data_IF_672587405372
#
_entry.id   IF_672587405372
#
_cell.length_a   1.000
_cell.length_b   1.000
_cell.length_c   1.000
_cell.angle_alpha   90.00
_cell.angle_beta   90.00
_cell.angle_gamma   90.00
#
_symmetry.space_group_name_H-M   'P 1'
#
loop_
_entity.id
_entity.type
_entity.pdbx_description
1 polymer ?
#
# COMPACT_ATOMS: atom_id res chain seq x y z
N UNK A 1 -20.17 -3.94 22.48
CA UNK A 1 -20.46 -5.56 21.83
C UNK A 1 -19.21 -6.49 21.67
N UNK A 2 -18.67 -7.66 22.38
CA UNK A 2 -17.54 -8.70 22.50
C UNK A 2 -18.27 -9.21 21.42
N UNK A 3 -17.66 -9.01 20.53
CA UNK A 3 -18.12 -10.10 18.90
C UNK A 3 -17.10 -11.47 19.65
N UNK A 4 -17.28 -12.63 19.81
CA UNK A 4 -16.83 -13.88 20.16
C UNK A 4 -16.83 -14.30 18.96
N UNK A 5 -15.84 -15.59 18.78
CA UNK A 5 -15.12 -16.08 18.26
C UNK A 5 -16.46 -16.38 16.89
N UNK A 6 -16.57 -15.89 15.59
CA UNK A 6 -17.98 -16.56 15.07
C UNK A 6 -17.55 -16.37 13.44
N UNK A 7 -18.33 -16.84 12.52
CA UNK A 7 -18.08 -17.28 11.23
C UNK A 7 -19.43 -16.72 10.39
N UNK A 8 -18.85 -15.86 9.68
CA UNK A 8 -20.48 -14.93 8.98
C UNK A 8 -20.51 -15.26 7.67
N UNK A 9 -21.91 -15.35 6.86
CA UNK A 9 -22.06 -15.10 5.96
C UNK A 9 -22.03 -14.29 5.17
N UNK A 10 -22.49 -13.68 3.55
CA UNK A 10 -22.92 -12.67 2.70
C UNK A 10 -24.12 -12.25 3.18
N UNK A 11 -25.18 -12.43 4.55
CA UNK A 11 -26.00 -11.67 5.36
C UNK A 11 -25.43 -11.05 6.49
N UNK A 12 -24.62 -11.96 6.83
CA UNK A 12 -23.93 -10.82 8.25
C UNK A 12 -24.48 -11.92 9.07
N UNK A 13 -25.10 -13.22 8.99
CA UNK A 13 -25.79 -14.26 9.72
C UNK A 13 -24.10 -15.22 10.31
N UNK A 14 -24.65 -15.35 11.98
CA UNK A 14 -23.41 -16.40 12.04
C UNK A 14 -23.71 -17.77 12.03
N UNK A 15 -22.66 -18.13 11.18
CA UNK A 15 -22.91 -19.78 10.67
C UNK A 15 -22.33 -20.82 11.44
N UNK A 16 -21.17 -20.38 12.47
CA UNK A 16 -20.79 -21.26 13.40
C UNK A 16 -19.56 -20.85 14.38
N UNK A 17 -20.09 -21.15 15.48
CA UNK A 17 -18.73 -20.77 16.97
C UNK A 17 -17.68 -22.10 16.98
N UNK A 18 -16.67 -22.00 16.38
CA UNK A 18 -15.60 -22.63 16.40
C UNK A 18 -15.41 -23.25 17.47
N UNK A 19 -15.32 -24.58 17.44
CA UNK A 19 -14.47 -25.52 18.13
C UNK A 19 -14.01 -26.28 17.01
N UNK A 20 -12.03 -27.04 17.26
CA UNK A 20 -12.17 -27.53 16.41
C UNK A 20 -11.84 -27.29 14.82
N UNK A 21 -12.62 -28.36 13.37
CA UNK A 21 -12.41 -28.20 12.38
C UNK A 21 -13.78 -27.59 12.05
N UNK A 22 -13.76 -26.31 11.50
CA UNK A 22 -14.72 -26.20 10.66
C UNK A 22 -14.93 -25.93 8.88
N UNK A 23 -15.38 -27.23 8.42
CA UNK A 23 -15.62 -27.27 7.02
C UNK A 23 -16.45 -26.70 6.51
N UNK A 24 -16.51 -25.55 5.45
CA UNK A 24 -16.98 -25.03 4.68
C UNK A 24 -16.88 -25.78 3.17
N UNK A 25 -16.25 -26.73 2.58
CA UNK A 25 -15.56 -26.85 1.51
C UNK A 25 -16.90 -27.37 0.85
N UNK A 26 -18.22 -27.79 1.33
CA UNK A 26 -19.37 -28.01 0.65
C UNK A 26 -20.05 -27.02 0.19
N UNK A 27 -20.10 -26.07 0.84
CA UNK A 27 -21.39 -24.94 0.88
C UNK A 27 -20.94 -23.84 -0.33
N UNK A 28 -22.11 -24.28 -1.22
CA UNK A 28 -22.09 -23.51 -2.50
C UNK A 28 -22.75 -22.72 -2.54
N UNK A 29 -23.39 -21.91 -1.30
CA UNK A 29 -24.25 -20.33 -1.63
C UNK A 29 -23.19 -19.28 -0.89
N UNK A 30 -22.28 -19.72 -0.23
CA UNK A 30 -21.12 -18.70 0.43
C UNK A 30 -20.01 -18.00 -0.46
N UNK A 31 -20.75 -16.91 -1.02
CA UNK A 31 -19.78 -15.99 -2.03
C UNK A 31 -18.98 -15.33 -1.00
N UNK A 32 -19.51 -14.78 0.51
CA UNK A 32 -18.70 -13.83 1.05
C UNK A 32 -18.56 -14.77 2.37
N UNK A 33 -17.34 -14.63 2.61
CA UNK A 33 -17.05 -15.18 4.04
C UNK A 33 -15.98 -14.26 4.78
N UNK A 34 -16.81 -14.00 6.08
CA UNK A 34 -15.63 -13.28 6.83
C UNK A 34 -15.37 -14.32 8.06
N UNK A 35 -14.24 -14.46 8.74
CA UNK A 35 -13.90 -15.26 9.66
C UNK A 35 -13.11 -14.28 10.99
N UNK A 36 -13.39 -14.40 11.86
CA UNK A 36 -13.59 -13.36 13.24
C UNK A 36 -13.33 -14.04 14.49
N UNK A 37 -12.52 -13.48 14.84
CA UNK A 37 -11.99 -13.78 16.22
C UNK A 37 -11.71 -15.32 16.89
N UNK A 38 -11.24 -15.91 15.87
CA UNK A 38 -11.25 -17.45 16.03
C UNK A 38 -9.56 -17.90 17.04
N UNK A 39 -9.70 -18.68 17.91
CA UNK A 39 -8.41 -18.21 18.70
C UNK A 39 -7.62 -19.92 18.59
N UNK A 40 -8.30 -21.10 17.70
CA UNK A 40 -7.76 -22.81 17.41
C UNK A 40 -8.75 -22.84 16.78
N UNK A 41 -8.44 -24.20 16.18
CA UNK A 41 -8.79 -25.18 15.33
C UNK A 41 -8.35 -24.45 13.80
N UNK A 42 -9.48 -24.65 12.84
CA UNK A 42 -8.97 -24.77 11.25
C UNK A 42 -10.37 -24.38 10.98
N UNK A 43 -10.55 -23.50 9.60
CA UNK A 43 -11.72 -23.09 8.94
C UNK A 43 -11.13 -23.14 7.32
N UNK A 44 -12.08 -24.36 7.09
CA UNK A 44 -11.57 -24.55 5.35
C UNK A 44 -12.87 -24.18 4.95
N UNK A 45 -12.33 -23.05 3.52
CA UNK A 45 -12.81 -22.07 3.43
C UNK A 45 -14.05 -22.99 2.22
N UNK A 46 -14.77 -22.55 1.57
CA UNK A 46 -15.78 -22.79 1.09
C UNK A 46 -15.35 -23.06 -0.99
N UNK A 47 -15.51 -23.61 -2.06
CA UNK A 47 -14.79 -23.64 -3.24
C UNK A 47 -15.28 -22.25 -3.86
N UNK A 48 -16.69 -21.32 -3.45
CA UNK A 48 -17.57 -20.31 -4.34
C UNK A 48 -17.16 -19.25 -4.01
N UNK A 49 -16.58 -19.19 -2.58
CA UNK A 49 -16.16 -17.50 -1.72
C UNK A 49 -14.95 -17.11 -2.55
N UNK A 50 -15.73 -15.54 -3.28
CA UNK A 50 -14.67 -15.04 -4.01
C UNK A 50 -14.59 -13.83 -3.12
N UNK A 51 -15.03 -13.52 -2.27
CA UNK A 51 -14.72 -12.53 -1.24
C UNK A 51 -14.39 -12.80 0.67
N UNK A 52 -13.46 -12.41 0.78
CA UNK A 52 -12.61 -13.58 1.82
C UNK A 52 -12.20 -12.68 2.89
N UNK A 53 -12.50 -12.25 4.28
CA UNK A 53 -11.94 -11.61 5.50
C UNK A 53 -11.53 -12.42 6.31
N UNK A 54 -10.62 -12.00 6.95
CA UNK A 54 -9.94 -12.70 8.34
C UNK A 54 -9.24 -11.95 9.24
N UNK A 55 -10.17 -11.54 9.94
CA UNK A 55 -9.98 -10.32 10.96
C UNK A 55 -9.45 -11.23 12.66
N UNK A 56 -8.24 -11.27 12.98
CA UNK A 56 -7.99 -10.91 14.42
C UNK A 56 -7.65 -12.81 14.77
N UNK A 57 -7.57 -13.31 13.82
CA UNK A 57 -7.94 -15.13 14.05
C UNK A 57 -6.14 -15.68 13.83
N UNK A 58 -6.13 -16.82 14.51
CA UNK A 58 -5.12 -17.45 15.04
C UNK A 58 -4.96 -18.66 14.64
N UNK A 59 -6.75 -19.33 14.25
CA UNK A 59 -7.00 -20.56 13.57
C UNK A 59 -6.10 -20.66 11.96
N UNK A 60 -6.06 -21.90 11.70
CA UNK A 60 -5.53 -22.41 10.71
C UNK A 60 -6.99 -21.91 9.07
N UNK A 61 -6.09 -21.23 8.03
CA UNK A 61 -7.60 -20.69 7.59
C UNK A 61 -7.00 -21.59 6.06
N UNK A 62 -7.53 -22.43 5.46
CA UNK A 62 -7.53 -23.11 4.20
C UNK A 62 -8.33 -23.23 3.04
N UNK A 63 -7.91 -22.59 2.15
CA UNK A 63 -8.15 -22.16 0.80
C UNK A 63 -8.74 -23.30 -0.06
N UNK A 64 -8.03 -24.62 0.25
CA UNK A 64 -8.53 -25.87 -0.73
C UNK A 64 -8.36 -25.53 -2.01
N UNK A 65 -10.02 -25.71 -2.96
CA UNK A 65 -9.91 -25.18 -4.29
C UNK A 65 -10.44 -23.88 -4.49
N UNK A 66 -10.81 -22.95 -3.69
CA UNK A 66 -11.31 -21.51 -3.45
C UNK A 66 -10.62 -20.29 -4.02
N UNK A 67 -11.08 -19.92 -5.61
CA UNK A 67 -10.62 -19.03 -6.19
C UNK A 67 -10.25 -17.54 -5.90
N UNK A 68 -10.21 -16.73 -5.03
CA UNK A 68 -10.92 -15.70 -4.65
C UNK A 68 -10.69 -14.93 -5.17
N UNK A 69 -11.36 -13.72 -5.59
CA UNK A 69 -11.06 -12.38 -6.17
C UNK A 69 -10.49 -11.18 -5.25
N UNK A 70 -11.06 -11.52 -4.08
CA UNK A 70 -11.02 -10.41 -3.18
C UNK A 70 -10.19 -11.01 -1.70
N UNK A 71 -9.38 -10.49 -1.14
CA UNK A 71 -9.24 -11.00 -0.01
C UNK A 71 -8.54 -10.26 0.93
N UNK A 72 -8.80 -9.99 2.30
CA UNK A 72 -8.87 -9.17 3.40
C UNK A 72 -8.09 -9.42 4.81
N UNK A 73 -6.84 -9.33 5.07
CA UNK A 73 -6.15 -10.55 6.44
C UNK A 73 -5.72 -9.01 7.33
N UNK A 74 -6.55 -9.21 8.43
CA UNK A 74 -5.52 -8.27 9.28
C UNK A 74 -5.78 -9.15 10.84
N UNK A 75 -4.77 -8.92 11.61
CA UNK A 75 -3.75 -9.10 12.92
C UNK A 75 -4.07 -10.94 12.98
N UNK A 76 -3.55 -11.35 12.02
CA UNK A 76 -3.85 -12.82 11.96
C UNK A 76 -2.39 -13.18 12.17
N UNK A 77 -2.44 -14.56 13.16
CA UNK A 77 -1.24 -14.98 13.83
C UNK A 77 -1.26 -16.78 13.94
N UNK A 78 -2.20 -17.20 12.84
CA UNK A 78 -2.26 -18.47 12.54
C UNK A 78 -1.05 -18.65 11.87
N UNK A 79 -1.23 -20.13 11.17
CA UNK A 79 -0.32 -20.72 10.27
C UNK A 79 -0.39 -19.82 8.65
N UNK A 80 0.80 -20.38 8.24
CA UNK A 80 1.48 -19.85 6.91
C UNK A 80 0.00 -19.80 6.22
N UNK A 81 -1.23 -18.85 5.15
CA UNK A 81 -2.07 -19.10 4.55
C UNK A 81 -1.42 -18.93 3.22
N UNK A 82 -2.27 -19.89 2.15
CA UNK A 82 -1.51 -20.35 1.01
C UNK A 82 -2.83 -19.81 0.01
N UNK A 83 -2.51 -18.88 -0.59
CA UNK A 83 -3.91 -18.15 -1.08
C UNK A 83 -3.97 -18.12 -2.72
N UNK A 84 -4.80 -18.64 -3.34
CA UNK A 84 -4.59 -19.19 -4.53
C UNK A 84 -4.81 -17.44 -5.19
N UNK A 85 -3.89 -17.40 -6.21
CA UNK A 85 -4.01 -16.14 -7.19
C UNK A 85 -4.51 -15.82 -8.33
N UNK A 86 -4.70 -17.04 -9.21
CA UNK A 86 -5.05 -17.11 -10.39
C UNK A 86 -6.39 -15.69 -10.87
N UNK A 87 -7.37 -15.71 -10.09
CA UNK A 87 -8.18 -14.55 -9.83
C UNK A 87 -8.31 -13.10 -8.94
N UNK A 88 -7.27 -13.16 -8.44
CA UNK A 88 -6.92 -12.10 -7.22
C UNK A 88 -7.31 -10.83 -7.96
N UNK A 89 -7.87 -10.06 -7.48
CA UNK A 89 -7.98 -8.28 -7.78
C UNK A 89 -7.18 -7.84 -6.67
N UNK A 90 -7.86 -7.82 -6.14
CA UNK A 90 -7.90 -7.11 -4.10
C UNK A 90 -7.18 -8.14 -3.66
N UNK A 91 -5.86 -7.42 -2.81
CA UNK A 91 -5.67 -7.95 -1.52
C UNK A 91 -5.27 -6.78 -0.81
N UNK A 92 -5.96 -6.75 0.38
CA UNK A 92 -5.72 -6.42 1.92
C UNK A 92 -4.76 -7.16 2.87
N UNK A 93 -4.02 -6.16 3.39
CA UNK A 93 -3.24 -6.93 4.84
C UNK A 93 -2.80 -5.64 6.07
N UNK A 94 -3.14 -6.04 6.93
CA UNK A 94 -2.77 -5.48 8.00
C UNK A 94 -2.26 -6.41 9.34
N UNK A 95 -0.84 -6.26 9.55
CA UNK A 95 -0.30 -6.92 10.59
C UNK A 95 0.03 -8.48 10.20
N UNK A 96 -0.14 -8.71 9.01
CA UNK A 96 -0.62 -10.10 8.70
C UNK A 96 0.84 -10.74 7.60
N UNK A 97 1.22 -9.65 7.05
CA UNK A 97 2.11 -10.17 5.57
C UNK A 97 2.85 -11.04 5.49
N UNK A 98 3.67 -11.39 6.78
CA UNK A 98 4.51 -12.32 6.82
C UNK A 98 3.43 -14.24 7.09
N UNK A 99 2.66 -13.75 7.33
CA UNK A 99 1.66 -15.33 7.24
C UNK A 99 0.94 -15.54 6.39
N UNK A 100 0.66 -14.55 5.00
CA UNK A 100 0.18 -14.62 3.59
C UNK A 100 0.78 -14.49 2.86
N UNK A 101 0.73 -15.95 1.99
CA UNK A 101 1.57 -16.32 0.57
C UNK A 101 0.15 -16.18 -0.47
N UNK A 102 0.61 -15.23 -1.22
CA UNK A 102 -0.08 -14.30 -2.13
C UNK A 102 0.49 -15.26 -3.81
N UNK A 103 1.11 -16.29 -3.08
CA UNK A 103 1.88 -16.56 -4.23
C UNK A 103 2.38 -15.39 -5.37
N UNK A 104 2.87 -14.33 -5.09
CA UNK A 104 3.18 -13.30 -6.07
C UNK A 104 4.51 -13.33 -6.31
N UNK A 105 5.34 -12.74 -6.81
CA UNK A 105 6.54 -13.14 -6.96
C UNK A 105 7.57 -12.12 -5.90
N UNK A 106 8.55 -12.98 -5.40
CA UNK A 106 9.59 -12.66 -4.76
C UNK A 106 11.28 -12.33 -5.85
N UNK A 107 11.66 -11.24 -5.54
CA UNK A 107 12.68 -10.91 -6.10
C UNK A 107 14.16 -11.76 -5.61
N UNK A 108 15.09 -12.34 -5.69
CA UNK A 108 16.13 -12.80 -4.87
C UNK A 108 16.43 -12.51 -4.01
N UNK A 109 16.35 -10.97 -3.25
CA UNK A 109 16.10 -10.34 -1.83
C UNK A 109 15.10 -10.87 -1.05
N UNK A 110 14.62 -11.26 -1.74
CA UNK A 110 12.50 -11.56 -1.06
C UNK A 110 11.64 -10.52 -1.24
N UNK A 111 12.08 -9.35 -1.98
CA UNK A 111 10.86 -8.28 -2.27
C UNK A 111 9.95 -8.29 -2.53
N UNK A 112 8.83 -8.10 -1.96
CA UNK A 112 7.25 -8.37 -2.64
C UNK A 112 7.15 -7.80 -4.13
N UNK A 113 6.93 -8.39 -5.40
CA UNK A 113 6.47 -7.57 -6.30
C UNK A 113 5.17 -8.03 -6.02
N UNK A 114 4.62 -6.16 -6.23
CA UNK A 114 3.07 -5.96 -6.51
C UNK A 114 3.27 -5.53 -8.35
N UNK A 115 2.37 -6.47 -8.90
CA UNK A 115 2.21 -6.23 -9.80
C UNK A 115 0.79 -5.56 -10.30
N UNK A 116 1.13 -4.52 -11.19
CA UNK A 116 -0.36 -3.25 -11.35
C UNK A 116 -1.25 -4.24 -12.80
N UNK A 117 -0.36 -5.07 -13.56
CA UNK A 117 -1.40 -5.69 -14.39
C UNK A 117 -2.57 -7.04 -13.21
N UNK A 118 -2.08 -7.11 -12.70
CA UNK A 118 -2.52 -8.81 -11.85
C UNK A 118 -3.30 -7.86 -11.07
N UNK A 119 -3.64 -6.88 -9.97
CA UNK A 119 -4.20 -6.20 -8.81
C UNK A 119 -4.60 -4.69 -9.57
N UNK A 120 -5.86 -4.67 -8.97
CA UNK A 120 -7.01 -3.38 -9.47
C UNK A 120 -6.52 -2.66 -7.76
N UNK A 121 -6.73 -3.48 -6.68
CA UNK A 121 -6.18 -2.61 -5.04
C UNK A 121 -5.14 -4.09 -4.82
N UNK A 122 -3.89 -3.29 -3.78
CA UNK A 122 -3.20 -3.69 -3.28
C UNK A 122 -2.76 -3.03 -1.98
N UNK A 123 -3.51 -2.90 -0.49
CA UNK A 123 -2.96 -2.37 0.78
C UNK A 123 -2.23 -3.48 1.34
N UNK A 124 -1.37 -2.38 1.72
CA UNK A 124 -0.03 -3.47 3.05
C UNK A 124 -0.39 -2.35 4.18
N UNK A 125 -0.35 -2.82 5.29
CA UNK A 125 -0.17 -2.18 6.32
C UNK A 125 0.34 -2.53 7.65
N UNK A 126 1.83 -2.60 7.86
CA UNK A 126 2.23 -3.26 8.62
C UNK A 126 3.06 -2.45 9.36
N UNK A 127 3.37 -3.37 10.90
CA UNK A 127 4.12 -2.53 12.00
C UNK A 127 5.47 -2.46 11.80
N UNK A 128 5.86 -3.33 10.71
CA UNK A 128 7.26 -3.27 10.81
C UNK A 128 7.31 -3.20 9.33
N UNK A 129 8.68 -2.54 8.78
CA UNK A 129 8.87 -2.46 7.33
C UNK A 129 8.99 -3.74 6.81
N UNK A 130 8.54 -3.31 5.93
CA UNK A 130 8.43 -4.91 4.84
C UNK A 130 9.07 -4.37 3.25
N UNK A 131 10.51 -5.12 3.17
CA UNK A 131 10.45 -4.97 0.96
C UNK A 131 9.79 -5.26 0.25
N UNK A 132 9.78 -4.39 -0.92
CA UNK A 132 8.62 -4.26 -1.69
C UNK A 132 9.22 -3.72 -3.43
N UNK A 133 8.55 -4.19 -4.28
CA UNK A 133 8.79 -4.04 -5.57
C UNK A 133 7.55 -3.18 -6.17
N UNK A 134 7.28 -2.17 -6.50
CA UNK A 134 6.10 -2.33 -7.95
C UNK A 134 6.75 -2.15 -9.20
N UNK A 135 5.66 -2.80 -9.76
CA UNK A 135 6.24 -3.18 -11.41
C UNK A 135 4.72 -2.69 -12.16
N UNK A 136 4.82 -1.77 -13.31
CA UNK A 136 4.00 -1.67 -14.65
C UNK A 136 4.57 -2.12 -15.75
N UNK A 137 4.53 -3.16 -16.23
CA UNK A 137 4.24 -3.73 -17.31
C UNK A 137 5.83 -3.90 -17.23
N UNK A 138 6.90 -3.69 -18.39
CA UNK A 138 8.00 -3.72 -17.91
C UNK A 138 9.04 -2.63 -17.17
N UNK A 139 8.45 -1.78 -16.65
CA UNK A 139 8.89 -0.99 -15.84
C UNK A 139 8.43 -1.02 -14.42
N UNK A 140 9.91 -1.54 -13.75
CA UNK A 140 9.61 -1.30 -12.03
C UNK A 140 10.42 -0.12 -11.66
N UNK A 141 9.95 -0.14 -10.28
CA UNK A 141 10.86 0.38 -9.16
C UNK A 141 12.46 0.13 -8.82
N UNK A 142 12.59 0.52 -7.86
CA UNK A 142 13.65 0.19 -6.87
C UNK A 142 13.64 -0.93 -5.73
N UNK A 143 13.81 -1.75 -5.30
CA UNK A 143 13.61 -2.32 -4.37
C UNK A 143 13.81 -1.23 -3.19
N UNK A 144 12.57 -1.50 -2.12
CA UNK A 144 12.33 -0.21 -1.31
C UNK A 144 11.47 -0.31 0.40
N UNK A 145 12.45 -0.59 1.10
CA UNK A 145 11.10 -0.79 2.59
C UNK A 145 10.73 0.28 2.65
N UNK A 146 8.94 -0.14 3.44
CA UNK A 146 8.30 0.43 3.68
C UNK A 146 7.30 -0.04 4.54
N UNK A 147 6.48 0.60 5.89
CA UNK A 147 5.65 -0.28 6.48
C UNK A 147 3.99 -0.37 5.61
N UNK A 148 3.88 0.43 5.30
CA UNK A 148 2.47 0.94 4.44
C UNK A 148 2.74 0.75 2.79
N UNK A 149 2.07 0.23 2.07
CA UNK A 149 1.92 0.31 0.45
C UNK A 149 0.86 0.40 0.19
N UNK A 150 -0.15 1.35 0.06
CA UNK A 150 -1.50 1.31 -1.11
C UNK A 150 -1.16 1.78 -2.89
N UNK A 151 -1.57 0.82 -3.33
CA UNK A 151 -1.37 0.68 -4.76
C UNK A 151 -3.15 0.94 -5.24
N UNK A 152 -3.95 1.71 -5.74
CA UNK A 152 -5.63 1.40 -6.31
C UNK A 152 -5.49 1.90 -8.14
N UNK A 153 -5.36 0.83 -8.72
CA UNK A 153 -5.41 0.69 -10.03
C UNK A 153 -7.01 0.49 -10.44
N UNK A 154 -7.03 1.78 -10.76
CA UNK A 154 -8.86 2.12 -11.34
C UNK A 154 -8.26 2.54 -12.96
N UNK A 155 -8.72 2.05 -14.41
CA UNK A 155 -8.36 2.70 -15.64
C UNK A 155 -8.61 4.17 -15.40
N UNK A 156 -7.57 4.91 -15.94
CA UNK A 156 -6.88 6.80 -15.45
C UNK A 156 -6.83 7.45 -13.92
N UNK A 157 -6.78 6.40 -13.05
CA UNK A 157 -6.78 7.18 -12.25
C UNK A 157 -5.98 6.24 -11.07
N UNK A 158 -4.20 5.64 -11.35
CA UNK A 158 -3.81 4.94 -10.63
C UNK A 158 -3.06 5.91 -9.13
N UNK A 159 -3.46 5.44 -8.41
CA UNK A 159 -3.20 6.15 -7.21
C UNK A 159 -1.56 4.65 -6.11
N UNK A 160 -0.53 5.72 -6.16
CA UNK A 160 0.36 5.39 -5.08
C UNK A 160 0.76 5.79 -3.70
N UNK A 161 0.37 5.26 -2.38
CA UNK A 161 0.33 5.71 -1.20
C UNK A 161 1.89 4.67 -1.18
N UNK A 162 2.70 5.50 -0.29
CA UNK A 162 4.07 5.04 0.46
C UNK A 162 4.12 5.25 1.98
N UNK A 163 4.17 4.48 3.09
CA UNK A 163 4.14 5.28 4.49
C UNK A 163 5.20 4.28 5.20
N UNK A 164 5.90 5.15 5.84
CA UNK A 164 6.33 4.63 6.80
C UNK A 164 7.76 3.71 6.11
N UNK A 165 8.93 4.50 5.57
CA UNK A 165 9.67 4.36 4.41
C UNK A 165 10.97 4.24 5.33
N UNK A 166 12.13 3.60 5.29
CA UNK A 166 13.44 3.89 5.78
C UNK A 166 14.61 3.54 4.73
N UNK A 167 14.09 2.89 3.40
CA UNK A 167 15.66 3.26 2.32
C UNK A 167 14.98 4.54 1.17
N UNK A 168 15.45 4.88 0.44
CA UNK A 168 15.07 5.43 -0.73
C UNK A 168 13.88 4.65 -1.87
N UNK A 169 12.87 5.31 -1.68
CA UNK A 169 12.08 5.26 -3.05
C UNK A 169 11.75 5.57 -3.80
N UNK A 170 12.61 5.06 -5.05
CA UNK A 170 12.60 4.90 -6.45
C UNK A 170 11.06 5.10 -7.57
N UNK A 171 10.42 5.61 -8.10
CA UNK A 171 9.39 5.27 -8.82
C UNK A 171 9.53 6.03 -9.99
N UNK A 172 10.30 6.58 -10.14
CA UNK A 172 11.14 6.91 -11.52
C UNK A 172 10.54 7.12 -13.23
N UNK A 173 10.71 5.53 -12.96
CA UNK A 173 10.28 4.87 -13.99
C UNK A 173 8.61 5.02 -14.33
N UNK A 174 7.88 4.65 -13.28
CA UNK A 174 6.41 4.65 -12.69
C UNK A 174 5.46 5.34 -13.20
N UNK A 175 4.28 5.33 -14.14
CA UNK A 175 3.27 6.64 -13.64
C UNK A 175 1.99 6.25 -13.20
N UNK A 176 1.56 7.27 -12.40
CA UNK A 176 0.89 7.28 -11.09
C UNK A 176 0.31 8.98 -11.42
N UNK A 177 -1.20 8.87 -11.68
CA UNK A 177 -2.13 10.05 -11.56
C UNK A 177 -1.95 10.42 -10.48
N UNK A 178 -1.70 9.88 -9.25
CA UNK A 178 -1.58 10.70 -7.82
C UNK A 178 -0.11 9.85 -7.70
N UNK A 179 0.55 10.09 -6.80
CA UNK A 179 1.21 9.27 -5.55
C UNK A 179 1.36 10.62 -4.18
N UNK A 180 1.60 9.95 -2.93
CA UNK A 180 1.05 10.36 -1.96
C UNK A 180 2.49 9.80 -0.84
N UNK A 181 3.06 10.35 0.01
CA UNK A 181 3.77 10.02 0.66
C UNK A 181 3.76 10.47 2.19
N UNK A 182 4.22 9.41 3.43
CA UNK A 182 3.42 9.57 4.49
C UNK A 182 5.04 9.36 5.37
N UNK A 183 5.88 10.05 5.96
CA UNK A 183 7.13 9.54 6.57
C UNK A 183 6.68 9.88 8.03
N UNK A 184 6.33 8.88 9.30
CA UNK A 184 5.80 9.01 10.29
C UNK A 184 7.73 8.43 11.03
N UNK A 185 8.30 8.12 10.53
CA UNK A 185 9.25 7.30 11.32
C UNK A 185 10.65 8.47 11.48
N UNK A 186 11.35 8.21 12.35
CA UNK A 186 12.42 9.00 12.58
C UNK A 186 13.86 8.96 11.49
N UNK A 187 13.51 8.22 10.57
CA UNK A 187 14.27 8.27 9.68
C UNK A 187 14.36 9.72 8.41
N UNK A 188 14.99 9.53 7.74
CA UNK A 188 15.49 11.00 6.27
C UNK A 188 15.26 10.81 5.30
N UNK A 189 14.27 9.50 4.64
CA UNK A 189 14.53 8.63 3.18
C UNK A 189 14.84 10.17 2.02
N UNK A 190 15.16 9.66 0.81
CA UNK A 190 15.34 9.84 -0.24
C UNK A 190 14.32 9.51 -1.04
N UNK A 191 13.75 10.22 -2.33
CA UNK A 191 12.51 9.79 -3.08
C UNK A 191 13.19 10.36 -4.28
N UNK A 192 12.80 9.87 -5.31
CA UNK A 192 12.99 9.87 -6.47
C UNK A 192 11.54 9.58 -7.62
N UNK A 193 11.16 10.60 -7.77
CA UNK A 193 9.25 10.79 -8.56
C UNK A 193 10.04 11.18 -10.09
N UNK A 194 9.05 10.27 -10.95
CA UNK A 194 8.99 10.80 -12.46
C UNK A 194 8.20 11.71 -12.56
N UNK A 195 7.59 12.21 -13.81
CA UNK A 195 6.76 12.44 -14.61
C UNK A 195 5.49 11.90 -14.22
N UNK A 196 4.88 13.30 -12.95
CA UNK A 196 3.43 12.71 -12.41
C UNK A 196 2.33 13.81 -12.50
N UNK A 197 0.98 13.80 -12.57
CA UNK A 197 0.01 14.49 -12.16
C UNK A 197 0.28 15.36 -11.30
N UNK A 198 -0.30 14.57 -9.87
CA UNK A 198 -0.40 14.83 -8.76
C UNK A 198 0.23 14.69 -7.77
N UNK A 199 1.44 15.14 -6.86
CA UNK A 199 2.73 14.33 -5.80
C UNK A 199 1.71 14.94 -4.40
N UNK A 200 1.66 14.08 -3.65
CA UNK A 200 1.32 15.07 -2.15
C UNK A 200 2.77 14.34 -1.12
N UNK A 201 3.14 15.20 -0.28
CA UNK A 201 3.57 14.93 1.02
C UNK A 201 2.87 15.19 2.12
N UNK A 202 2.36 14.03 2.24
CA UNK A 202 1.41 14.35 4.42
C UNK A 202 1.66 15.02 5.54
N UNK A 203 3.03 14.26 5.69
CA UNK A 203 4.20 14.67 6.88
C UNK A 203 5.51 13.73 6.58
N UNK A 204 6.55 14.10 7.71
CA UNK A 204 7.95 13.22 7.55
C UNK A 204 8.88 14.18 7.38
N UNK A 205 9.61 13.85 7.44
CA UNK A 205 11.17 14.63 7.15
C UNK A 205 12.29 13.69 6.34
N UNK A 206 12.78 14.59 5.05
CA UNK A 206 13.20 13.86 3.84
C UNK A 206 14.73 14.59 3.58
N UNK A 207 15.39 13.52 3.23
CA UNK A 207 17.15 14.45 2.95
C UNK A 207 16.87 14.75 1.58
N UNK A 208 16.54 13.98 0.32
CA UNK A 208 16.50 14.77 -0.62
C UNK A 208 15.18 14.08 -1.52
N UNK A 209 14.35 14.99 -1.62
CA UNK A 209 13.14 15.00 -2.76
C UNK A 209 13.01 15.17 -4.62
N UNK A 210 13.59 14.37 -5.26
CA UNK A 210 13.88 14.30 -6.92
C UNK A 210 12.77 14.21 -7.51
N UNK A 211 11.97 15.14 -8.25
CA UNK A 211 10.70 15.38 -9.29
C UNK A 211 11.36 15.20 -10.57
N UNK A 212 10.50 14.84 -11.54
CA UNK A 212 10.03 15.00 -12.79
C UNK A 212 9.48 16.22 -13.10
N UNK A 213 8.80 16.06 -14.46
CA UNK A 213 7.86 17.55 -14.79
C UNK A 213 6.54 16.72 -13.32
N UNK A 214 5.96 17.90 -13.07
CA UNK A 214 4.84 17.49 -12.12
C UNK A 214 3.56 18.35 -12.37
N UNK A 215 2.37 18.07 -12.41
CA UNK A 215 1.08 19.35 -12.48
C UNK A 215 0.84 19.72 -11.15
N UNK A 216 0.85 19.32 -10.02
CA UNK A 216 0.59 19.82 -8.21
C UNK A 216 1.79 19.20 -7.77
N UNK A 217 2.80 19.73 -7.24
CA UNK A 217 3.29 19.26 -6.13
C UNK A 217 2.79 19.93 -4.80
N UNK A 218 2.24 18.83 -3.87
CA UNK A 218 1.66 19.54 -2.47
C UNK A 218 2.63 18.75 -1.42
N UNK A 219 2.53 19.73 -0.19
CA UNK A 219 3.71 19.96 1.28
C UNK A 219 2.49 20.37 2.06
N UNK A 220 2.19 19.25 2.85
CA UNK A 220 1.23 19.52 4.00
C UNK A 220 1.61 19.55 5.32
N UNK A 221 1.51 20.39 6.15
CA UNK A 221 1.80 20.96 7.62
C UNK A 221 2.88 19.86 8.65
N UNK A 222 3.84 19.96 8.87
CA UNK A 222 4.64 18.55 9.35
C UNK A 222 5.69 18.09 8.47
N UNK A 223 5.65 18.59 7.20
CA UNK A 223 6.69 17.94 6.06
C UNK A 223 7.92 19.12 6.56
N UNK A 224 9.15 18.38 6.38
CA UNK A 224 10.61 18.67 6.33
C UNK A 224 11.59 18.09 5.33
N UNK A 225 12.20 19.18 4.51
CA UNK A 225 12.66 18.41 3.55
C UNK A 225 14.37 19.22 3.39
N UNK A 226 15.15 18.66 3.27
CA UNK A 226 16.50 19.02 3.00
C UNK A 226 17.05 19.72 1.83
N UNK A 227 16.78 18.87 1.03
CA UNK A 227 16.60 18.80 -0.57
C UNK A 227 15.63 18.70 -2.03
N UNK A 228 15.02 19.97 -2.26
CA UNK A 228 14.06 19.62 -3.07
C UNK A 228 14.93 19.91 -4.51
N UNK A 229 14.35 18.81 -5.50
CA UNK A 229 14.65 18.81 -6.74
C UNK A 229 13.81 18.61 -7.87
N UNK A 230 13.14 19.72 -8.23
CA UNK A 230 12.37 19.70 -9.38
C UNK A 230 12.55 20.14 -10.78
N UNK A 231 11.84 19.22 -11.70
CA UNK A 231 12.19 19.45 -13.01
C UNK A 231 11.18 20.85 -13.57
N UNK A 232 9.81 20.74 -14.29
CA UNK A 232 8.98 21.27 -14.47
C UNK A 232 7.70 21.70 -14.08
N UNK A 233 7.28 22.13 -13.17
CA UNK A 233 6.22 22.51 -12.20
C UNK A 233 5.12 23.42 -12.22
N UNK A 234 3.97 22.75 -12.61
CA UNK A 234 2.92 23.61 -12.84
C UNK A 234 2.31 24.38 -11.52
N UNK A 235 2.41 23.83 -10.64
CA UNK A 235 1.49 23.91 -9.12
C UNK A 235 2.74 23.76 -8.01
N UNK A 236 3.12 24.45 -7.47
CA UNK A 236 3.83 24.06 -6.68
C UNK A 236 3.36 24.82 -4.93
N UNK A 237 2.26 23.67 -4.37
CA UNK A 237 2.09 24.51 -2.51
C UNK A 237 2.58 23.63 -2.06
N UNK A 238 2.75 24.45 -0.57
CA UNK A 238 3.33 24.12 0.58
C UNK A 238 2.75 25.01 1.83
N UNK A 239 2.41 24.36 2.69
CA UNK A 239 1.30 25.19 4.11
C UNK A 239 2.41 25.01 5.06
N UNK A 240 3.17 26.09 6.06
CA UNK A 240 3.69 25.61 6.98
C UNK A 240 4.62 24.15 7.04
N UNK A 241 5.35 24.49 6.25
CA UNK A 241 6.41 23.50 5.76
C UNK A 241 7.96 24.05 6.26
N UNK A 242 8.95 23.53 6.35
CA UNK A 242 10.31 23.51 6.41
C UNK A 242 11.14 23.04 5.34
N UNK A 243 11.47 23.66 3.95
CA UNK A 243 12.17 23.51 2.95
C UNK A 243 13.67 23.89 3.05
N UNK A 244 14.44 23.45 3.28
CA UNK A 244 15.97 23.95 3.44
C UNK A 244 16.73 24.79 1.98
N UNK A 245 16.26 23.78 0.96
CA UNK A 245 17.08 24.29 -0.16
C UNK A 245 16.06 23.53 -1.50
N UNK A 246 15.74 24.39 -2.11
CA UNK A 246 14.66 24.68 -3.30
C UNK A 246 15.54 24.57 -4.81
N UNK A 247 15.63 23.53 -5.49
CA UNK A 247 16.61 23.69 -6.83
C UNK A 247 15.40 23.51 -8.34
N UNK A 248 14.86 23.93 -8.72
CA UNK A 248 13.88 24.05 -10.08
C UNK A 248 14.40 24.17 -11.02
N UNK A 249 14.28 23.72 -11.90
CA UNK A 249 13.92 24.22 -13.44
C UNK A 249 13.49 25.44 -13.89
N UNK A 250 11.97 25.07 -13.61
CA UNK A 250 10.58 26.05 -13.78
C UNK A 250 9.49 25.63 -13.01
N UNK A 251 8.80 26.98 -12.69
CA UNK A 251 7.72 26.78 -11.41
C UNK A 251 7.15 28.12 -11.85
N UNK A 252 5.88 27.34 -12.39
CA UNK A 252 4.93 28.33 -12.89
C UNK A 252 3.88 28.65 -12.23
N UNK A 253 3.49 28.80 -11.04
CA UNK A 253 2.60 29.23 -9.54
C UNK A 253 3.16 28.65 -8.44
N UNK A 254 2.80 29.47 -7.26
CA UNK A 254 3.09 29.08 -6.19
C UNK A 254 1.66 29.42 -4.98
N UNK A 255 1.27 28.27 -4.26
CA UNK A 255 0.12 28.17 -3.45
C UNK A 255 1.05 28.31 -2.15
N UNK A 256 1.66 29.29 -1.46
CA UNK A 256 2.01 29.20 -0.30
C UNK A 256 2.88 30.17 0.03
N UNK A 257 3.39 30.48 1.11
CA UNK A 257 4.54 31.47 1.69
C UNK A 257 5.57 31.38 1.22
N UNK A 258 6.22 32.15 0.46
CA UNK A 258 7.80 31.70 0.20
C UNK A 258 8.94 31.46 1.39
N UNK A 259 8.37 32.55 2.17
CA UNK A 259 9.17 32.38 3.53
C UNK A 259 9.41 31.10 4.25
N UNK A 260 8.92 30.51 3.80
CA UNK A 260 9.23 29.08 4.02
C UNK A 260 10.26 28.29 3.75
N UNK A 261 10.26 28.49 3.03
CA UNK A 261 11.82 28.11 2.26
C UNK A 261 12.83 29.15 2.78
N UNK A 262 14.02 28.17 3.13
CA UNK A 262 15.40 29.04 3.04
C UNK A 262 15.98 29.28 2.42
N UNK A 263 15.99 28.42 0.86
CA UNK A 263 16.68 28.79 -0.18
C UNK A 263 15.79 28.44 -1.39
N UNK A 264 15.91 29.42 -2.50
CA UNK A 264 15.15 29.25 -3.68
C UNK A 264 16.19 29.43 -4.99
N UNK A 265 16.25 28.50 -5.63
CA UNK A 265 16.67 28.34 -7.15
C UNK A 265 16.28 28.23 -8.47
N UNK A 266 15.56 29.20 -9.04
CA UNK A 266 14.65 28.62 -10.12
C UNK A 266 15.58 29.03 -11.23
N UNK A 267 16.15 28.01 -12.37
CA UNK A 267 17.05 28.37 -13.78
C UNK A 267 16.28 28.65 -15.00
N UNK A 268 15.13 28.63 -15.46
CA UNK A 268 14.32 28.95 -16.02
C UNK A 268 12.69 29.82 -15.38
N UNK A 269 12.92 31.29 -15.94
CA UNK A 269 11.69 32.03 -15.40
C UNK A 269 10.28 31.44 -16.38
#
# INVERSE_FOLDING_TARGET
>A
LLWGSTIFNNKGEPIAKPKGVVDLKTSVTIEDLTITNIKSGSVIVPEHAKNISVYNTSADVVFGNCHPIKIIVSNYKGKKINVPNDCLKYVSTTNALDKIDFGLKLTKSYALIVDMAKLTTCVINENIPNKFVIQQGDKTSNEFYAKSLTLNIVDGMNECVVGGFQSIVDISKLSFYKSIFVNMDTSNPSIIIGNQNNVSFNCGMFDEIITGDVEEINFNAGVSVNKLVMNNINTFNFKRVNIKEVVANKIKKFGGSKKALKKLTIKEK
#
